data_IF_072926305175
#
_entry.id   IF_072926305175
#
_cell.length_a   1.000
_cell.length_b   1.000
_cell.length_c   1.000
_cell.angle_alpha   90.00
_cell.angle_beta   90.00
_cell.angle_gamma   90.00
#
_symmetry.space_group_name_H-M   'P 1'
#
loop_
_entity.id
_entity.type
_entity.pdbx_description
1 polymer ?
#
# COMPACT_ATOMS: atom_id res chain seq x y z
N UNK A 1 10.96 3.32 8.99
CA UNK A 1 9.35 3.62 9.02
C UNK A 1 8.26 2.17 9.39
N UNK A 2 7.40 2.13 9.99
CA UNK A 2 6.86 1.31 9.72
C UNK A 2 5.28 1.46 8.84
N UNK A 3 4.95 0.36 7.85
CA UNK A 3 3.18 0.58 7.38
C UNK A 3 2.16 -0.33 7.99
N UNK A 4 1.04 -0.04 7.92
CA UNK A 4 0.52 -1.55 8.04
C UNK A 4 -0.08 -2.17 6.78
N UNK A 5 -0.43 -3.75 6.63
CA UNK A 5 -0.36 -4.46 5.65
C UNK A 5 -0.95 -5.51 6.05
N UNK A 6 -1.92 -5.59 7.26
CA UNK A 6 -2.34 -6.36 8.40
C UNK A 6 -3.82 -6.42 8.34
N UNK A 7 -5.01 -7.30 7.57
CA UNK A 7 -6.08 -6.92 7.44
C UNK A 7 -6.89 -7.53 8.37
N UNK A 8 -8.36 -6.72 9.02
CA UNK A 8 -9.01 -7.71 10.22
C UNK A 8 -9.62 -9.38 10.43
N UNK A 9 -9.10 -10.15 10.50
CA UNK A 9 -9.84 -11.55 10.29
C UNK A 9 -11.17 -11.76 10.56
N UNK A 10 -11.67 -11.15 11.14
CA UNK A 10 -13.31 -11.19 11.90
C UNK A 10 -14.71 -10.66 10.26
N UNK A 11 -14.64 -11.55 9.40
CA UNK A 11 -15.48 -12.19 8.81
C UNK A 11 -15.56 -13.15 7.36
N UNK A 12 -16.24 -13.90 7.32
CA UNK A 12 -16.27 -14.93 6.46
C UNK A 12 -16.99 -14.35 5.22
N UNK A 13 -16.28 -13.52 4.61
CA UNK A 13 -16.61 -13.49 2.93
C UNK A 13 -15.29 -12.79 2.16
N UNK A 14 -15.21 -13.14 0.94
CA UNK A 14 -14.58 -12.34 -0.29
C UNK A 14 -13.95 -11.13 0.00
N UNK A 15 -13.60 -10.33 0.89
CA UNK A 15 -13.34 -9.49 1.16
C UNK A 15 -11.88 -8.75 0.14
N UNK A 16 -11.93 -8.30 -1.10
CA UNK A 16 -10.48 -7.62 -1.44
C UNK A 16 -10.69 -6.19 -1.39
N UNK A 17 -9.24 -5.92 -1.41
CA UNK A 17 -8.87 -4.65 -0.48
C UNK A 17 -7.45 -4.16 -0.70
N UNK A 18 -7.30 -2.63 -1.34
CA UNK A 18 -6.33 -1.95 -2.08
C UNK A 18 -5.96 -0.64 -0.64
N UNK A 19 -4.45 -1.24 -0.53
CA UNK A 19 -4.15 -0.50 0.79
C UNK A 19 -3.14 0.60 0.19
N UNK A 20 -3.58 2.28 0.06
CA UNK A 20 -2.44 3.16 0.28
C UNK A 20 -1.95 3.65 1.23
N UNK A 21 -0.38 3.47 1.34
CA UNK A 21 -0.09 4.54 2.70
C UNK A 21 0.92 5.47 1.85
N UNK A 22 1.04 6.62 2.02
CA UNK A 22 2.24 7.32 1.60
C UNK A 22 2.27 8.40 2.65
N UNK A 23 3.63 8.22 2.31
CA UNK A 23 4.48 8.84 4.06
C UNK A 23 5.77 10.19 3.09
N UNK A 24 5.32 11.34 3.42
CA UNK A 24 6.74 12.14 3.24
C UNK A 24 8.02 11.69 3.94
N UNK A 25 8.80 11.73 3.17
CA UNK A 25 10.22 11.27 3.74
C UNK A 25 11.20 12.52 3.69
N UNK A 26 12.31 12.24 4.47
CA UNK A 26 13.56 13.64 4.67
C UNK A 26 14.62 13.04 4.68
N UNK A 27 15.43 14.31 4.98
CA UNK A 27 16.56 13.71 5.32
C UNK A 27 17.35 12.76 6.66
N UNK A 28 18.37 11.65 6.39
CA UNK A 28 18.32 10.78 7.15
C UNK A 28 18.17 11.30 8.94
N UNK A 29 17.82 10.39 9.65
CA UNK A 29 17.27 10.81 10.90
C UNK A 29 16.74 9.77 11.75
N UNK A 30 15.74 10.05 12.96
CA UNK A 30 15.69 9.05 14.26
C UNK A 30 14.12 9.02 13.93
N UNK A 31 13.56 7.60 13.33
CA UNK A 31 12.08 7.60 13.29
C UNK A 31 11.14 8.22 14.02
N UNK A 32 10.30 9.21 13.36
CA UNK A 32 9.29 9.35 14.23
C UNK A 32 7.98 9.05 13.30
N UNK A 33 6.35 8.60 14.46
CA UNK A 33 5.81 8.04 13.85
C UNK A 33 4.97 8.76 12.64
N UNK A 34 4.38 8.18 11.54
CA UNK A 34 3.06 8.87 10.78
C UNK A 34 1.84 9.50 10.99
N UNK A 35 1.68 10.71 10.64
CA UNK A 35 0.77 11.24 11.10
C UNK A 35 -0.39 10.97 10.31
N UNK A 36 -1.50 10.78 10.90
CA UNK A 36 -2.74 10.28 10.19
C UNK A 36 -3.75 11.37 10.88
N UNK A 37 -5.08 11.21 9.35
CA UNK A 37 -6.37 12.16 9.62
C UNK A 37 -7.41 11.62 10.20
N UNK A 38 -7.15 10.61 11.00
CA UNK A 38 -8.02 10.07 11.66
C UNK A 38 -7.15 9.39 13.11
N UNK A 39 -8.20 9.86 14.04
CA UNK A 39 -7.74 8.68 15.10
C UNK A 39 -8.44 7.70 15.81
N UNK A 40 -9.44 7.47 14.79
CA UNK A 40 -9.80 6.22 15.34
C UNK A 40 -9.63 5.10 14.66
N UNK A 41 -9.04 3.33 15.17
CA UNK A 41 -8.21 2.74 14.99
C UNK A 41 -9.26 1.92 13.87
N UNK A 42 -10.13 1.80 13.88
CA UNK A 42 -10.69 0.77 12.67
C UNK A 42 -10.97 1.04 11.58
N UNK A 43 -11.32 2.46 11.27
CA UNK A 43 -11.51 3.57 9.66
C UNK A 43 -9.94 3.34 9.42
N UNK A 44 -9.20 3.71 10.47
CA UNK A 44 -7.57 3.58 9.71
C UNK A 44 -7.02 2.44 9.32
N UNK A 45 -7.90 1.27 9.53
CA UNK A 45 -7.31 0.03 9.47
C UNK A 45 -8.33 -0.87 8.66
N UNK A 46 -9.22 -0.18 7.76
CA UNK A 46 -9.94 -0.61 7.03
C UNK A 46 -9.47 -0.53 5.90
N UNK A 47 -9.93 -1.45 4.95
CA UNK A 47 -9.36 -0.56 3.31
C UNK A 47 -9.96 0.76 3.02
N UNK A 48 -8.75 0.97 1.93
CA UNK A 48 -9.38 2.11 1.33
C UNK A 48 -10.29 2.07 0.27
N UNK A 49 -10.47 0.88 -0.47
CA UNK A 49 -11.53 0.55 -0.90
C UNK A 49 -12.05 -0.78 -0.97
N UNK A 50 -13.52 -1.09 -1.08
CA UNK A 50 -13.47 -2.87 -1.60
C UNK A 50 -14.03 -2.36 -3.24
N UNK A 51 -13.48 -3.09 -3.74
CA UNK A 51 -12.89 -2.70 -5.30
C UNK A 51 -14.43 -3.80 -6.02
N UNK A 52 -14.61 -4.74 -5.25
CA UNK A 52 -15.60 -5.86 -5.80
C UNK A 52 -17.03 -5.30 -5.26
N UNK A 53 -17.58 -4.34 -4.53
CA UNK A 53 -18.84 -3.40 -4.25
C UNK A 53 -18.92 -2.30 -5.14
N UNK A 54 -17.72 -1.75 -6.43
CA UNK A 54 -17.68 -1.38 -7.22
C UNK A 54 -17.48 -1.85 -8.53
N UNK A 55 -17.94 -3.08 -8.63
CA UNK A 55 -17.99 -3.93 -10.09
C UNK A 55 -16.72 -4.49 -10.62
N UNK A 56 -15.62 -4.44 -9.74
CA UNK A 56 -14.38 -5.01 -9.77
C UNK A 56 -14.35 -5.93 -9.51
N UNK A 57 -14.78 -7.46 -11.11
CA UNK A 57 -14.30 -8.70 -10.26
C UNK A 57 -13.33 -9.32 -9.98
N UNK A 58 -13.08 -10.84 -9.45
CA UNK A 58 -12.09 -11.50 -8.72
C UNK A 58 -11.11 -11.52 -9.59
N UNK A 59 -9.71 -11.23 -9.44
CA UNK A 59 -8.90 -11.67 -10.77
C UNK A 59 -7.67 -12.69 -9.72
N UNK A 60 -7.80 -13.79 -10.78
CA UNK A 60 -6.84 -14.50 -10.00
C UNK A 60 -5.57 -14.29 -10.79
N UNK A 61 -5.41 -13.72 -12.04
CA UNK A 61 -4.29 -12.83 -12.36
C UNK A 61 -4.41 -11.51 -12.49
N UNK A 62 -4.16 -10.31 -11.29
CA UNK A 62 -4.42 -9.03 -11.66
C UNK A 62 -3.64 -8.66 -12.23
N UNK A 63 -2.08 -9.03 -12.56
CA UNK A 63 -1.17 -8.77 -13.35
C UNK A 63 -1.34 -8.50 -14.99
N UNK A 64 -2.08 -9.82 -15.02
CA UNK A 64 -2.84 -9.71 -16.94
C UNK A 64 -3.64 -8.94 -17.19
N UNK A 65 -4.47 -9.19 -15.78
CA UNK A 65 -5.72 -7.80 -16.03
C UNK A 65 -6.02 -6.71 -15.82
N UNK A 66 -4.81 -6.18 -15.33
CA UNK A 66 -4.31 -4.79 -15.01
C UNK A 66 -3.82 -4.50 -16.64
N UNK A 67 -2.89 -5.16 -17.27
CA UNK A 67 -2.15 -4.86 -18.48
C UNK A 67 -3.54 -4.94 -19.64
N UNK A 68 -4.40 -5.63 -19.72
CA UNK A 68 -5.04 -5.66 -20.52
C UNK A 68 -6.21 -4.56 -20.36
N UNK A 69 -5.83 -3.93 -19.23
CA UNK A 69 -7.33 -2.63 -19.05
C UNK A 69 -6.19 -1.60 -19.37
N UNK A 70 -4.83 -1.74 -19.78
CA UNK A 70 -4.21 -0.30 -20.10
C UNK A 70 -3.44 0.21 -18.76
N UNK A 71 -3.47 -0.39 -18.32
CA UNK A 71 -2.29 -0.19 -16.59
C UNK A 71 -1.21 -0.35 -16.35
N UNK A 72 -0.11 0.14 -16.42
CA UNK A 72 1.30 -0.36 -16.43
C UNK A 72 1.81 -1.04 -15.03
N UNK A 73 1.43 -0.64 -13.92
CA UNK A 73 1.53 -0.89 -12.66
C UNK A 73 0.76 -0.82 -11.73
N UNK A 74 1.06 -1.18 -10.60
CA UNK A 74 -0.25 -1.67 -9.25
C UNK A 74 -0.29 0.21 -9.23
N UNK A 75 0.83 0.67 -8.95
CA UNK A 75 0.38 2.40 -8.99
C UNK A 75 -0.71 3.18 -9.95
N UNK A 76 -0.17 2.63 -11.00
CA UNK A 76 -1.36 3.04 -12.41
C UNK A 76 -2.70 2.54 -11.84
N UNK A 77 -2.45 1.82 -11.39
CA UNK A 77 -4.39 1.25 -11.34
C UNK A 77 -5.04 1.76 -10.32
N UNK A 78 -4.05 2.06 -9.42
CA UNK A 78 -4.38 2.69 -7.72
C UNK A 78 -4.62 3.94 -7.94
N UNK A 79 -3.76 4.87 -8.38
CA UNK A 79 -4.14 6.22 -8.83
C UNK A 79 -5.07 6.95 -10.33
N UNK A 80 -5.25 6.00 -10.60
CA UNK A 80 -6.25 6.36 -12.16
C UNK A 80 -7.24 5.16 -12.43
N UNK A 81 -7.49 3.79 -11.54
CA UNK A 81 -9.08 3.20 -11.44
C UNK A 81 -9.84 3.93 -11.61
N UNK A 82 -10.77 3.73 -11.81
CA UNK A 82 -12.46 4.55 -11.65
C UNK A 82 -12.98 3.63 -10.00
N UNK A 83 -12.53 3.88 -9.33
CA UNK A 83 -13.16 3.55 -7.89
C UNK A 83 -13.82 4.77 -7.21
N UNK A 84 -13.90 4.56 -6.00
CA UNK A 84 -14.26 5.96 -4.99
C UNK A 84 -12.88 4.60 -3.89
N UNK A 85 -12.84 6.15 -2.85
CA UNK A 85 -12.43 5.74 -1.74
C UNK A 85 -13.46 5.92 -0.37
N UNK A 86 -13.39 5.02 0.86
CA UNK A 86 -13.78 5.17 2.28
C UNK A 86 -14.25 6.83 2.06
N UNK A 87 -15.03 7.63 2.50
CA UNK A 87 -15.68 8.68 2.61
C UNK A 87 -14.67 9.14 3.91
N UNK A 88 -14.33 10.33 3.53
CA UNK A 88 -12.72 10.85 4.27
C UNK A 88 -11.73 10.85 4.42
N UNK A 89 -10.93 9.73 3.80
CA UNK A 89 -9.71 9.16 3.04
C UNK A 89 -9.62 9.84 2.06
N UNK A 90 -8.34 10.79 1.41
CA UNK A 90 -7.33 10.68 0.66
C UNK A 90 -7.00 9.83 -0.50
N UNK A 91 -7.31 9.65 -1.55
CA UNK A 91 -7.22 9.18 -2.77
C UNK A 91 -5.61 8.67 -2.62
N UNK A 92 -4.81 9.41 -2.31
CA UNK A 92 -3.50 9.14 -3.05
C UNK A 92 -2.94 8.97 -1.71
N UNK A 93 -3.19 9.18 -0.41
CA UNK A 93 -2.57 9.23 0.41
C UNK A 93 -3.47 8.52 1.94
N UNK A 94 -4.81 8.00 1.81
CA UNK A 94 -5.49 7.17 2.28
C UNK A 94 -6.04 7.93 3.82
N UNK A 95 -5.54 7.55 5.26
CA UNK A 95 -5.63 7.88 5.96
C UNK A 95 -4.09 8.68 6.73
N UNK A 96 -3.13 8.59 6.09
CA UNK A 96 -1.72 9.58 5.87
C UNK A 96 -2.39 10.85 5.75
N UNK A 97 -1.43 11.38 6.73
CA UNK A 97 -1.92 13.51 6.33
C UNK A 97 -0.53 13.23 5.18
N UNK A 98 -0.49 14.13 4.52
CA UNK A 98 0.20 14.62 3.15
C UNK A 98 0.81 15.90 3.75
N UNK A 99 0.68 16.82 4.83
CA UNK A 99 0.96 17.48 5.17
C UNK A 99 1.26 17.73 6.51
N UNK A 100 1.55 16.30 6.96
CA UNK A 100 2.39 15.80 8.06
C UNK A 100 3.33 15.76 8.33
N UNK A 101 4.28 16.31 8.99
CA UNK A 101 5.63 16.36 9.63
C UNK A 101 6.78 15.44 8.80
N UNK A 102 7.37 15.87 7.57
CA UNK A 102 8.13 14.79 7.10
C UNK A 102 9.22 13.82 7.94
N UNK A 103 8.62 12.58 7.64
CA UNK A 103 9.84 11.50 8.00
C UNK A 103 10.96 11.18 8.05
N UNK A 104 12.38 11.14 8.20
CA UNK A 104 13.29 10.75 8.69
C UNK A 104 13.72 9.95 7.83
N UNK A 105 14.84 9.54 6.66
CA UNK A 105 14.83 8.06 5.99
C UNK A 105 15.42 7.22 7.45
N UNK A 106 14.90 5.96 7.32
CA UNK A 106 15.10 5.22 8.59
C UNK A 106 16.99 4.28 7.90
N UNK A 107 17.46 4.39 9.80
CA UNK A 107 19.04 3.62 9.67
C UNK A 107 18.63 2.39 9.08
N UNK A 108 19.65 1.91 8.31
CA UNK A 108 20.09 0.81 7.29
C UNK A 108 18.71 0.40 6.29
N UNK A 109 18.04 1.78 6.05
CA UNK A 109 17.13 1.83 5.11
C UNK A 109 15.57 1.05 5.18
N UNK A 110 15.60 0.07 6.63
CA UNK A 110 14.96 -0.17 6.93
C UNK A 110 13.58 0.13 7.05
N UNK A 111 12.37 -0.55 6.23
CA UNK A 111 11.16 -0.58 6.40
C UNK A 111 10.53 -1.43 7.27
N UNK A 112 9.86 -1.46 7.61
CA UNK A 112 8.75 -2.89 8.45
C UNK A 112 6.98 -2.50 7.88
N UNK A 113 6.24 -3.65 7.95
CA UNK A 113 5.39 -3.87 7.56
C UNK A 113 4.61 -4.46 9.02
N UNK A 114 3.12 -4.54 9.01
CA UNK A 114 2.67 -5.15 10.30
C UNK A 114 2.72 -6.44 9.25
N UNK A 115 2.79 -6.84 9.01
CA UNK A 115 2.70 -8.40 7.72
C UNK A 115 2.40 -8.27 6.66
N UNK A 116 2.12 -9.06 5.97
CA UNK A 116 1.19 -9.16 4.69
C UNK A 116 0.01 -10.45 4.99
N UNK A 117 -1.03 -10.50 5.18
CA UNK A 117 -1.49 -11.71 5.64
C UNK A 117 -2.54 -12.36 4.80
N UNK A 118 -2.45 -11.82 3.47
CA UNK A 118 -3.17 -12.13 2.73
C UNK A 118 -2.40 -12.35 1.11
N UNK A 119 -2.72 -13.28 0.31
CA UNK A 119 -1.85 -12.66 -1.34
C UNK A 119 -2.28 -11.71 -2.21
N UNK A 120 -1.11 -10.84 -3.15
CA UNK A 120 -1.30 -10.07 -4.03
C UNK A 120 -0.51 -8.90 -4.13
N UNK A 121 -0.45 -8.30 -4.97
CA UNK A 121 0.65 -7.20 -5.73
C UNK A 121 1.02 -5.94 -4.62
N UNK A 122 2.47 -6.05 -4.74
CA UNK A 122 2.75 -4.42 -3.84
C UNK A 122 3.26 -3.46 -4.86
N UNK A 123 3.52 -2.74 -4.42
CA UNK A 123 4.97 -1.61 -4.91
C UNK A 123 5.11 -0.10 -3.45
N UNK A 124 6.45 -0.45 -3.90
CA UNK A 124 6.91 1.04 -2.92
C UNK A 124 7.44 2.14 -4.08
N UNK A 125 7.42 3.14 -3.86
CA UNK A 125 7.28 4.00 -4.82
C UNK A 125 8.18 5.06 -4.12
N UNK A 126 9.09 5.80 -4.63
CA UNK A 126 9.82 6.95 -3.82
C UNK A 126 9.67 8.04 -5.18
N UNK A 127 9.17 9.20 -4.90
CA UNK A 127 7.81 10.22 -5.69
C UNK A 127 7.84 9.30 -6.66
N UNK A 128 8.72 9.42 -7.88
CA UNK A 128 8.46 8.88 -9.38
C UNK A 128 9.09 7.54 -9.79
N UNK A 129 9.76 6.94 -8.65
CA UNK A 129 10.90 6.03 -9.13
C UNK A 129 10.21 4.79 -8.20
N UNK A 130 10.06 4.27 -8.36
CA UNK A 130 9.95 2.10 -8.35
C UNK A 130 10.80 1.92 -7.77
N UNK A 131 10.83 1.33 -6.11
CA UNK A 131 11.93 0.85 -5.36
C UNK A 131 11.93 -0.48 -4.85
N UNK A 132 10.66 -0.86 -4.89
CA UNK A 132 10.15 -2.07 -4.77
C UNK A 132 8.69 -2.71 -5.38
N UNK A 133 8.90 -4.08 -5.88
CA UNK A 133 7.52 -4.48 -6.59
C UNK A 133 7.77 -6.10 -6.00
N UNK A 134 6.30 -6.73 -5.73
CA UNK A 134 6.13 -7.98 -5.94
C UNK A 134 5.06 -8.49 -6.50
N UNK A 135 4.85 -9.22 -7.47
CA UNK A 135 3.37 -9.62 -7.75
C UNK A 135 2.43 -10.97 -6.64
N UNK A 136 3.35 -11.06 -5.76
CA UNK A 136 3.16 -11.66 -4.55
C UNK A 136 3.87 -11.49 -3.06
N UNK A 137 3.12 -10.21 -2.32
CA UNK A 137 4.04 -9.77 -1.41
C UNK A 137 4.09 -10.52 -0.04
N UNK A 138 3.08 -11.00 0.21
CA UNK A 138 2.64 -12.10 0.92
C UNK A 138 3.63 -13.46 0.90
N UNK A 139 4.27 -13.88 0.04
CA UNK A 139 5.26 -14.76 -0.30
C UNK A 139 6.60 -14.04 -0.06
N UNK A 140 7.05 -13.01 -1.40
CA UNK A 140 7.86 -12.17 -1.37
C UNK A 140 8.39 -11.51 0.24
N UNK A 141 7.74 -11.33 0.92
CA UNK A 141 8.28 -10.16 2.69
C UNK A 141 7.37 -11.26 3.39
N UNK A 142 7.77 -12.16 4.10
CA UNK A 142 7.64 -13.38 4.91
C UNK A 142 8.26 -12.58 6.41
N UNK A 143 9.07 -11.96 6.66
CA UNK A 143 9.30 -11.59 7.78
C UNK A 143 9.16 -9.94 7.87
N UNK A 144 7.97 -9.43 7.37
CA UNK A 144 7.59 -8.01 8.18
C UNK A 144 8.32 -6.59 7.27
N UNK A 145 9.79 -7.58 7.93
CA UNK A 145 10.87 -6.13 7.60
C UNK A 145 11.50 -6.22 6.03
N UNK A 146 11.80 -5.53 5.10
CA UNK A 146 12.96 -5.24 4.20
C UNK A 146 13.20 -3.98 3.84
N UNK A 147 13.97 -4.14 3.08
CA UNK A 147 14.89 -2.28 2.43
C UNK A 147 14.60 -2.08 1.34
N UNK A 148 14.56 -0.19 1.25
CA UNK A 148 14.09 0.25 0.23
C UNK A 148 15.46 1.14 -0.17
N UNK A 149 15.24 1.35 -0.92
CA UNK A 149 16.66 1.96 -2.08
C UNK A 149 15.92 3.17 -2.00
N UNK A 150 16.76 3.73 -0.81
CA UNK A 150 15.97 5.65 -0.46
C UNK A 150 16.93 6.83 -1.91
N UNK A 151 17.89 5.89 -2.65
CA UNK A 151 18.94 6.90 -3.61
C UNK A 151 17.82 8.17 -4.48
N UNK A 152 16.96 7.52 -4.83
CA UNK A 152 15.97 8.76 -5.62
C UNK A 152 15.23 9.58 -4.55
N UNK A 153 15.71 9.69 -3.46
CA UNK A 153 15.25 10.89 -2.11
C UNK A 153 16.31 11.40 -2.39
N UNK A 154 15.74 12.94 -3.15
CA UNK A 154 16.61 14.08 -3.34
C UNK A 154 16.06 15.12 -2.24
N UNK A 155 16.24 15.38 -1.13
CA UNK A 155 16.10 16.59 0.21
C UNK A 155 14.19 15.35 0.48
N UNK A 156 13.38 16.31 0.26
CA UNK A 156 11.83 16.00 0.80
C UNK A 156 11.35 15.20 -0.43
N UNK A 157 11.15 13.52 -0.11
CA UNK A 157 10.78 12.86 -1.04
C UNK A 157 8.87 12.38 -0.55
N UNK A 158 8.58 11.91 -1.65
CA UNK A 158 7.04 11.05 -1.26
C UNK A 158 7.43 9.22 -1.48
N UNK A 159 7.49 8.94 -0.18
CA UNK A 159 7.31 7.18 -0.30
C UNK A 159 5.57 7.04 -0.52
N UNK A 160 5.26 5.96 -1.55
CA UNK A 160 3.61 5.32 -1.55
C UNK A 160 4.24 4.39 -1.89
N UNK A 161 2.94 3.57 -0.64
CA UNK A 161 3.09 2.16 -0.84
C UNK A 161 1.79 1.65 -0.89
N UNK A 162 2.19 0.88 -2.40
CA UNK A 162 0.63 0.18 -2.47
C UNK A 162 0.73 -1.27 -2.10
N UNK A 163 -0.74 -1.75 -2.08
CA UNK A 163 -0.84 -2.87 -2.08
C UNK A 163 -2.16 -3.39 -2.33
N UNK A 164 -2.28 -4.40 -3.23
CA UNK A 164 -3.67 -5.14 -2.90
C UNK A 164 -3.78 -6.62 -3.12
N UNK A 165 -4.84 -7.04 -1.75
CA UNK A 165 -5.16 -7.74 -1.58
C UNK A 165 -5.83 -8.61 -2.99
N UNK A 166 -5.46 -10.12 -3.00
CA UNK A 166 -6.10 -10.84 -4.11
C UNK A 166 -6.38 -12.27 -3.62
N UNK A 167 -7.48 -12.15 -3.31
CA UNK A 167 -7.84 -13.60 -3.07
C UNK A 167 -7.24 -14.36 -3.95
N UNK A 168 -6.74 -15.87 -3.82
CA UNK A 168 -6.49 -16.57 -4.55
C UNK A 168 -8.02 -17.67 -4.39
N UNK A 169 -9.01 -17.77 -5.54
CA UNK A 169 -9.24 -18.98 -5.93
C UNK A 169 -9.19 -19.93 -5.55
N UNK A 170 -9.47 -20.58 -4.36
CA UNK A 170 -8.35 -21.82 -4.37
C UNK A 170 -8.41 -23.02 -5.53
N UNK A 171 -7.36 -22.92 -6.49
CA UNK A 171 -6.92 -23.48 -7.26
C UNK A 171 -6.31 -25.49 -6.09
N UNK A 172 -7.33 -26.00 -5.53
CA UNK A 172 -7.35 -27.07 -5.04
C UNK A 172 -8.47 -27.77 -5.72
#
# INVERSE_FOLDING_TARGET
MTVESTLPKHRPSTRKQASLAAVRAALRGRPVAAQWTTNDKETKYNPLAFLENQGFATQQDFRAWRTKNGYKTLRDFMDHGKYTVTKGADFSCGWTDPKGTPQPIPDGDAMRSTGYTHDGPCEVWIDNTRVLQGDNCHEKIADKGYTIDYSACKGTCTLRWYWRRCTRLASR
#
